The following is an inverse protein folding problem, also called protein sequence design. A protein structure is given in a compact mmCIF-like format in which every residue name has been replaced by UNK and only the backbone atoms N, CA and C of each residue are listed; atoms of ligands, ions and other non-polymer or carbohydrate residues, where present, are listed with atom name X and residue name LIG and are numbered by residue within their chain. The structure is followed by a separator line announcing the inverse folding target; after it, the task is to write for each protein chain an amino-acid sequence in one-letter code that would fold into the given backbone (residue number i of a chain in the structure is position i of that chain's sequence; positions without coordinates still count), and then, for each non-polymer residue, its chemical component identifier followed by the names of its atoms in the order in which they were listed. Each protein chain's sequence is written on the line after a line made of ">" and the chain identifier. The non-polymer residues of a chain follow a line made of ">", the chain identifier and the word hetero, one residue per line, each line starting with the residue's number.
data_IF_281121331032
#
_entry.id   IF_281121331032
#
_cell.length_a   1.000
_cell.length_b   1.000
_cell.length_c   1.000
_cell.angle_alpha   90.00
_cell.angle_beta   90.00
_cell.angle_gamma   90.00
#
_symmetry.space_group_name_H-M   'P 1'
#
loop_
_entity.id
_entity.type
_entity.pdbx_description
1 polymer ?
#
# COMPACT_ATOMS: atom_id res chain seq x y z
N UNK A 1 -22.15 8.23 11.86
CA UNK A 1 -20.67 8.10 11.20
C UNK A 1 -19.99 8.23 9.57
N UNK A 2 -19.57 9.08 10.18
CA UNK A 2 -18.13 9.74 8.79
C UNK A 2 -17.15 8.75 8.60
N UNK A 3 -17.26 8.13 7.79
CA UNK A 3 -15.65 7.77 7.53
C UNK A 3 -14.61 8.96 6.42
N UNK A 4 -14.10 9.16 6.86
CA UNK A 4 -12.82 10.38 6.41
C UNK A 4 -12.02 9.82 5.33
N UNK A 5 -12.45 8.51 4.55
CA UNK A 5 -11.89 7.41 3.80
C UNK A 5 -13.68 7.32 2.77
N UNK A 6 -13.34 7.26 1.50
CA UNK A 6 -14.57 6.98 0.50
C UNK A 6 -13.83 7.00 -1.45
N UNK A 7 -14.23 6.90 -2.22
CA UNK A 7 -13.69 7.15 -3.66
C UNK A 7 -12.67 8.07 -3.69
N UNK A 8 -11.46 7.75 -4.10
CA UNK A 8 -10.83 8.77 -4.16
C UNK A 8 -9.55 8.90 -3.11
N UNK A 9 -10.25 8.44 -1.67
CA UNK A 9 -9.22 8.54 -0.58
C UNK A 9 -9.19 7.23 0.10
N UNK A 10 -8.54 6.19 -0.56
CA UNK A 10 -8.31 4.95 -0.03
C UNK A 10 -7.13 4.67 0.69
N UNK A 11 -6.79 3.69 0.72
CA UNK A 11 -5.46 3.26 1.72
C UNK A 11 -4.73 3.59 0.27
N UNK A 12 -4.81 2.64 -0.57
CA UNK A 12 -4.37 2.50 -1.93
C UNK A 12 -3.55 4.08 -2.97
N UNK A 13 -4.58 5.12 -2.36
CA UNK A 13 -4.28 6.53 -2.80
C UNK A 13 -3.11 6.98 -1.95
N UNK A 14 -2.99 6.62 -0.80
CA UNK A 14 -2.27 7.11 0.34
C UNK A 14 -1.09 6.75 0.14
N UNK A 15 -1.17 5.54 -0.47
CA UNK A 15 0.27 4.84 -0.20
C UNK A 15 0.63 4.82 -1.32
N UNK A 16 0.42 5.43 -2.81
CA UNK A 16 1.04 6.40 -4.08
C UNK A 16 1.80 7.21 -3.22
N UNK A 17 0.82 8.26 -2.66
CA UNK A 17 1.49 9.54 -1.83
C UNK A 17 2.61 9.31 -1.19
N UNK A 18 2.47 8.22 -0.70
CA UNK A 18 3.58 7.97 0.63
C UNK A 18 5.12 7.40 -0.51
N UNK A 19 4.84 6.83 -1.55
CA UNK A 19 5.95 6.19 -2.10
C UNK A 19 6.49 7.48 -3.04
N UNK A 20 5.58 8.19 -3.63
CA UNK A 20 6.44 9.10 -3.96
C UNK A 20 7.24 10.23 -2.93
N UNK A 21 7.04 10.18 -1.91
CA UNK A 21 7.55 11.43 -1.20
C UNK A 21 8.59 10.99 -0.61
N UNK A 22 8.50 9.37 -0.39
CA UNK A 22 9.61 8.74 0.33
C UNK A 22 10.24 7.55 -0.65
N UNK A 23 11.37 7.45 -1.21
CA UNK A 23 12.10 7.01 -2.49
C UNK A 23 12.92 5.88 -1.24
N UNK A 24 12.71 5.42 -0.08
CA UNK A 24 13.44 4.54 0.74
C UNK A 24 12.78 3.54 1.22
N UNK A 25 11.26 3.34 -0.04
CA UNK A 25 10.54 2.83 0.36
C UNK A 25 10.49 2.09 -1.32
N UNK A 26 9.98 0.58 -1.10
CA UNK A 26 9.55 -0.07 -2.17
C UNK A 26 8.38 -1.12 -2.12
N UNK A 27 7.76 -1.15 -2.81
CA UNK A 27 6.53 -2.53 -3.11
C UNK A 27 7.30 -4.17 -2.97
N UNK A 28 7.00 -4.32 -2.28
CA UNK A 28 7.04 -5.97 -1.62
C UNK A 28 6.12 -7.00 -2.77
N UNK A 29 6.72 -6.67 -3.80
CA UNK A 29 6.61 -7.99 -4.63
C UNK A 29 6.55 -9.66 -4.11
N UNK A 30 7.68 -9.96 -3.58
CA UNK A 30 8.11 -11.23 -2.85
C UNK A 30 6.96 -11.65 -1.73
N UNK A 31 6.26 -10.68 -1.02
CA UNK A 31 5.18 -10.94 -0.30
C UNK A 31 3.45 -11.12 -0.65
N UNK A 32 3.40 -10.37 -1.93
CA UNK A 32 2.41 -10.23 -2.92
C UNK A 32 1.99 -11.90 -3.01
N UNK A 33 2.35 -12.44 -3.47
CA UNK A 33 2.47 -13.92 -4.15
C UNK A 33 2.03 -15.09 -2.95
N UNK A 34 2.59 -14.63 -1.48
CA UNK A 34 1.97 -15.38 -0.31
C UNK A 34 0.72 -15.39 0.17
N UNK A 35 -0.14 -16.88 -0.53
CA UNK A 35 -1.08 -16.75 -0.22
C UNK A 35 -2.33 -16.70 1.37
N UNK A 36 -1.00 -16.93 1.84
CA UNK A 36 -1.83 -16.21 3.68
C UNK A 36 -1.20 -14.83 4.19
N UNK A 37 -0.70 -13.97 3.76
CA UNK A 37 -0.11 -12.79 4.41
C UNK A 37 -1.02 -11.74 3.39
N UNK A 38 -1.37 -12.06 1.73
CA UNK A 38 -2.13 -10.58 1.47
C UNK A 38 -3.39 -10.73 0.58
N UNK A 39 -4.22 -10.25 1.16
CA UNK A 39 -5.67 -9.97 0.49
C UNK A 39 -5.38 -8.70 -0.26
N UNK A 40 -4.65 -8.02 -0.32
CA UNK A 40 -4.37 -6.62 -1.21
C UNK A 40 -3.40 -6.81 -1.84
N UNK A 41 -3.40 -6.64 -3.60
CA UNK A 41 -2.20 -6.66 -4.30
C UNK A 41 -1.22 -5.44 -4.23
N UNK A 42 -0.26 -5.48 -4.14
CA UNK A 42 0.63 -4.50 -3.64
C UNK A 42 0.63 -3.89 -2.23
N UNK A 43 -0.06 -4.41 -1.51
CA UNK A 43 -0.24 -3.93 -0.32
C UNK A 43 0.84 -3.64 0.92
N UNK A 44 1.75 -4.57 0.57
CA UNK A 44 3.26 -4.11 1.38
C UNK A 44 4.61 -3.30 0.66
N UNK A 45 4.80 -2.89 1.63
CA UNK A 45 6.37 -1.89 1.75
C UNK A 45 7.34 -2.07 2.16
N UNK A 46 8.41 -2.24 1.69
CA UNK A 46 9.52 -2.86 2.24
C UNK A 46 10.59 -1.52 2.23
N UNK A 47 11.24 -1.14 3.65
CA UNK A 47 12.38 -0.01 2.91
C UNK A 47 13.57 -0.97 2.81
N UNK A 48 14.32 -0.03 1.67
CA UNK A 48 15.20 -0.77 1.02
C UNK A 48 16.70 -0.63 1.80
#
# INVERSE_FOLDING_TARGET
>A
RNRPWGPGNSPRSALNQFLEENPEFERDENIRNKLLFSCQPDGYIYKK
#
